data_IF_085934632968
#
_entry.id   IF_085934632968
#
_cell.length_a   1.000
_cell.length_b   1.000
_cell.length_c   1.000
_cell.angle_alpha   90.00
_cell.angle_beta   90.00
_cell.angle_gamma   90.00
#
_symmetry.space_group_name_H-M   'P 1'
#
loop_
_entity.id
_entity.type
_entity.pdbx_description
1 polymer ?
#
# COMPACT_ATOMS: atom_id res chain seq x y z
N UNK A 1 11.01 -4.66 -15.84
CA UNK A 1 10.23 -4.73 -14.26
C UNK A 1 11.48 -4.25 -13.31
N UNK A 2 12.34 -3.19 -13.13
CA UNK A 2 13.55 -2.88 -12.30
C UNK A 2 13.09 -3.05 -11.07
N UNK A 3 14.13 -4.03 -10.28
CA UNK A 3 13.82 -3.70 -8.58
C UNK A 3 13.95 -2.81 -8.02
N UNK A 4 13.29 -2.13 -7.01
CA UNK A 4 13.45 -1.13 -6.10
C UNK A 4 14.87 -1.26 -5.44
N UNK A 5 15.55 -0.21 -6.04
CA UNK A 5 16.90 -0.19 -4.69
C UNK A 5 16.60 0.46 -3.39
N UNK A 6 16.42 -0.36 -2.72
CA UNK A 6 16.30 0.28 -1.30
C UNK A 6 17.71 0.40 -0.41
N UNK A 7 18.72 0.31 -1.30
CA UNK A 7 20.54 1.32 -0.68
C UNK A 7 20.76 2.22 -1.34
N UNK A 8 20.70 3.46 -0.38
CA UNK A 8 20.52 4.62 0.05
C UNK A 8 22.16 4.66 0.41
N UNK A 9 23.33 5.33 -0.53
CA UNK A 9 24.84 5.23 -0.31
C UNK A 9 24.62 6.47 0.69
N UNK A 10 25.37 6.49 2.75
CA UNK A 10 25.97 7.39 3.14
C UNK A 10 25.51 8.86 3.64
N UNK A 11 25.27 8.82 4.24
CA UNK A 11 25.69 10.08 4.70
C UNK A 11 24.33 11.55 4.19
N UNK A 12 23.71 11.38 3.73
CA UNK A 12 22.14 12.36 3.26
C UNK A 12 20.92 12.20 3.76
N UNK A 13 20.85 13.44 5.07
CA UNK A 13 20.26 13.55 5.75
C UNK A 13 18.67 13.36 4.84
N UNK A 14 17.76 12.25 4.99
CA UNK A 14 16.38 11.87 3.98
C UNK A 14 15.67 13.54 4.10
N UNK A 15 14.97 14.05 3.80
CA UNK A 15 14.51 15.48 3.31
C UNK A 15 12.95 14.77 4.40
N UNK A 16 12.58 15.72 5.25
CA UNK A 16 11.83 15.54 6.30
C UNK A 16 10.40 14.92 5.70
N UNK A 17 9.61 13.89 5.62
CA UNK A 17 8.98 13.06 5.71
C UNK A 17 7.25 14.45 5.55
N UNK A 18 6.68 14.08 4.46
CA UNK A 18 5.63 15.20 4.50
C UNK A 18 4.50 14.81 5.10
N UNK A 19 3.85 15.73 5.31
CA UNK A 19 2.59 15.35 6.23
C UNK A 19 1.99 14.69 5.98
N UNK A 20 1.57 14.21 4.45
CA UNK A 20 0.70 12.60 4.41
C UNK A 20 1.62 11.67 4.29
N UNK A 21 2.90 11.54 4.19
CA UNK A 21 3.51 10.55 4.08
C UNK A 21 3.38 10.22 5.53
N UNK A 22 3.70 10.91 6.62
CA UNK A 22 3.82 10.85 7.58
C UNK A 22 2.15 10.35 8.93
N UNK A 23 1.10 10.48 7.59
CA UNK A 23 -0.05 10.46 7.73
C UNK A 23 -0.34 8.91 7.34
N UNK A 24 0.16 8.65 6.16
CA UNK A 24 0.19 7.08 5.28
C UNK A 24 0.56 6.13 6.20
N UNK A 25 1.50 6.37 6.91
CA UNK A 25 2.64 5.54 7.66
C UNK A 25 2.91 5.26 9.05
N UNK A 26 1.75 6.60 9.15
CA UNK A 26 1.09 6.09 10.45
C UNK A 26 -0.28 5.01 10.79
N UNK A 27 -1.19 5.72 9.41
CA UNK A 27 -2.22 4.60 8.81
C UNK A 27 -1.58 2.97 8.95
N UNK A 28 -0.72 2.83 8.29
CA UNK A 28 0.03 1.55 8.06
C UNK A 28 0.08 0.67 9.31
N UNK A 29 0.87 1.51 10.56
CA UNK A 29 0.69 0.68 11.56
C UNK A 29 -0.47 0.89 12.72
N UNK A 30 -1.32 1.40 11.73
CA UNK A 30 -2.94 1.19 12.73
C UNK A 30 -3.13 -0.34 11.59
N UNK A 31 -2.92 -0.37 10.69
CA UNK A 31 -3.28 -1.52 10.08
C UNK A 31 -2.57 -2.68 10.78
N UNK A 32 -1.17 -2.44 11.15
CA UNK A 32 -0.47 -4.01 11.58
C UNK A 32 -1.22 -3.77 13.00
N UNK A 33 -1.10 -3.26 13.76
CA UNK A 33 -1.80 -3.05 15.47
C UNK A 33 -3.30 -4.05 15.18
N UNK A 34 -4.32 -3.40 14.15
CA UNK A 34 -5.31 -4.35 14.34
C UNK A 34 -5.07 -6.04 13.61
N UNK A 35 -4.29 -6.14 12.41
CA UNK A 35 -3.72 -7.17 11.98
C UNK A 35 -3.31 -8.41 13.23
N UNK A 36 -2.39 -7.79 13.94
CA UNK A 36 -2.23 -8.35 15.35
C UNK A 36 -2.78 -8.90 16.60
N UNK A 37 -3.90 -7.72 16.63
CA UNK A 37 -4.90 -8.20 16.95
C UNK A 37 -5.89 -8.83 16.69
N UNK A 38 -5.91 -9.44 15.76
CA UNK A 38 -7.15 -9.89 14.92
C UNK A 38 -6.51 -11.81 14.82
N UNK A 39 -5.28 -11.63 14.25
CA UNK A 39 -4.37 -12.79 14.01
C UNK A 39 -2.67 -12.42 14.66
N UNK A 40 -2.92 -13.05 16.19
CA UNK A 40 -2.12 -13.23 17.07
C UNK A 40 -0.70 -13.93 16.34
N UNK A 41 -0.88 -14.79 15.21
CA UNK A 41 0.30 -15.82 14.87
C UNK A 41 0.74 -14.91 13.66
N UNK A 42 0.44 -13.99 13.27
CA UNK A 42 1.20 -12.81 11.93
C UNK A 42 1.77 -12.05 12.41
N UNK A 43 2.66 -12.80 11.32
CA UNK A 43 4.40 -11.96 11.84
C UNK A 43 4.63 -10.27 11.17
N UNK A 44 4.71 -9.13 11.40
CA UNK A 44 4.53 -8.02 11.00
C UNK A 44 6.40 -7.82 9.89
N UNK A 45 6.05 -7.42 8.65
CA UNK A 45 6.90 -7.43 7.94
C UNK A 45 7.47 -6.23 8.06
N UNK A 46 7.53 -4.98 6.88
CA UNK A 46 7.58 -3.47 6.72
C UNK A 46 5.98 -2.91 6.35
N UNK A 47 5.84 -1.86 6.32
CA UNK A 47 4.78 -0.50 5.60
C UNK A 47 4.89 0.64 5.67
N UNK A 48 5.56 0.72 4.56
CA UNK A 48 5.88 2.11 3.95
C UNK A 48 4.68 2.86 3.25
N UNK A 49 4.67 4.27 3.48
CA UNK A 49 3.61 4.83 2.87
C UNK A 49 3.77 4.60 1.07
N UNK A 50 2.89 4.86 0.17
CA UNK A 50 2.60 5.02 -0.96
C UNK A 50 2.02 6.50 -1.44
N UNK A 51 2.05 6.95 -2.37
CA UNK A 51 1.12 7.92 -3.27
C UNK A 51 0.16 8.05 -3.36
N UNK A 52 -0.83 7.04 -2.78
CA UNK A 52 -2.43 7.29 -2.36
C UNK A 52 -2.71 6.68 -1.66
N UNK A 53 -1.59 5.92 -0.82
CA UNK A 53 -2.04 5.70 0.57
C UNK A 53 -0.98 4.90 1.22
N UNK A 54 -0.76 3.78 1.67
CA UNK A 54 0.07 2.66 2.10
C UNK A 54 -0.31 0.98 1.96
N UNK A 55 0.99 0.29 2.71
CA UNK A 55 0.46 -0.98 2.86
C UNK A 55 1.47 -1.57 4.07
N UNK A 56 1.26 -2.64 4.06
CA UNK A 56 1.89 -2.81 5.16
C UNK A 56 1.91 -4.75 4.82
N UNK A 57 3.12 -5.22 4.90
CA UNK A 57 3.36 -7.09 4.62
C UNK A 57 3.17 -7.79 5.67
N UNK A 58 2.54 -9.67 5.89
CA UNK A 58 2.10 -9.73 6.83
C UNK A 58 3.13 -11.19 6.22
N UNK A 59 3.54 -11.98 7.21
CA UNK A 59 3.88 -13.36 7.05
C UNK A 59 2.38 -13.86 7.98
N UNK A 60 1.43 -15.10 7.61
CA UNK A 60 0.46 -15.55 7.77
C UNK A 60 0.70 -17.06 7.77
N UNK A 61 -0.23 -17.87 8.45
CA UNK A 61 -0.37 -19.01 8.34
C UNK A 61 -1.22 -19.71 6.97
N UNK A 62 -2.24 -18.98 6.93
CA UNK A 62 -2.85 -18.74 5.48
C UNK A 62 -3.26 -17.17 4.81
N UNK A 63 -3.81 -17.16 3.57
CA UNK A 63 -3.74 -16.23 3.07
C UNK A 63 -5.22 -15.29 3.68
N UNK A 64 -4.94 -13.66 3.62
CA UNK A 64 -6.41 -13.43 3.97
C UNK A 64 -7.75 -13.80 3.37
N UNK A 65 -8.72 -13.46 3.13
CA UNK A 65 -10.10 -13.42 2.69
C UNK A 65 -10.61 -12.26 2.68
N UNK A 66 -11.25 -11.79 1.95
CA UNK A 66 -12.58 -10.56 2.22
C UNK A 66 -12.64 -9.96 3.20
N UNK A 67 -13.28 -11.64 4.01
CA UNK A 67 -13.95 -11.23 5.23
C UNK A 67 -12.79 -10.69 6.06
N UNK A 68 -11.58 -11.36 5.94
CA UNK A 68 -10.62 -11.08 7.09
C UNK A 68 -9.93 -9.90 6.61
N UNK A 69 -10.30 -9.05 5.57
CA UNK A 69 -10.11 -7.63 5.15
C UNK A 69 -11.07 -6.86 6.07
N UNK A 70 -12.18 -7.37 5.53
CA UNK A 70 -13.50 -6.15 6.13
C UNK A 70 -13.08 -6.10 7.92
N UNK A 71 -12.78 -7.04 8.61
CA UNK A 71 -13.14 -7.45 9.84
C UNK A 71 -11.41 -6.64 10.69
N UNK A 72 -10.58 -6.53 9.34
CA UNK A 72 -9.46 -5.67 9.53
C UNK A 72 -9.58 -4.28 9.92
N UNK A 73 -10.54 -3.98 8.83
CA UNK A 73 -10.50 -2.15 8.69
C UNK A 73 -11.63 -2.19 9.93
N UNK A 74 -12.69 -2.79 10.06
CA UNK A 74 -13.58 -2.58 11.17
C UNK A 74 -12.58 -2.19 12.36
N UNK A 75 -11.84 -3.21 12.42
CA UNK A 75 -11.13 -3.12 13.91
C UNK A 75 -9.93 -2.26 13.85
N UNK A 76 -9.57 -1.18 13.18
CA UNK A 76 -8.86 -0.29 12.63
C UNK A 76 -9.52 0.83 13.23
N UNK A 77 -10.55 0.77 12.53
CA UNK A 77 -11.78 2.03 13.00
C UNK A 77 -12.12 1.88 14.10
N UNK A 78 -12.14 0.82 15.36
CA UNK A 78 -12.17 0.85 16.60
C UNK A 78 -11.18 1.07 16.77
N UNK A 79 -9.44 0.58 16.90
CA UNK A 79 -8.92 1.45 17.64
C UNK A 79 -8.73 2.95 17.54
N UNK A 80 -9.01 3.50 16.40
CA UNK A 80 -9.06 4.59 15.95
C UNK A 80 -10.33 5.93 17.22
N UNK A 81 -11.21 4.73 17.75
CA UNK A 81 -12.15 5.92 18.17
C UNK A 81 -11.56 5.53 19.69
N UNK A 82 -10.73 4.46 20.07
CA UNK A 82 -10.15 4.57 21.52
C UNK A 82 -9.15 5.31 21.61
N UNK A 83 -8.69 6.32 20.57
CA UNK A 83 -7.53 7.78 20.30
C UNK A 83 -6.31 7.10 21.14
N UNK A 84 -6.02 6.09 20.83
CA UNK A 84 -4.28 5.37 21.47
C UNK A 84 -3.31 6.74 21.03
N UNK A 85 -2.61 6.59 22.05
CA UNK A 85 -1.66 7.84 21.76
C UNK A 85 -0.14 6.84 20.94
N UNK A 86 0.65 7.50 19.95
CA UNK A 86 1.39 6.80 18.83
C UNK A 86 3.01 7.26 19.89
N UNK A 87 3.60 6.47 20.52
CA UNK A 87 4.74 6.85 21.56
C UNK A 87 6.17 6.56 20.63
N UNK A 88 7.11 7.38 20.52
CA UNK A 88 8.12 6.94 20.53
C UNK A 88 8.90 6.14 21.74
N UNK A 89 9.78 5.64 21.98
CA UNK A 89 10.36 4.31 22.57
C UNK A 89 11.38 4.10 22.00
N UNK A 90 13.10 4.35 22.91
CA UNK A 90 14.34 4.51 22.50
C UNK A 90 14.55 3.23 23.67
N UNK A 91 14.70 1.57 23.28
CA UNK A 91 14.82 0.71 23.50
C UNK A 91 16.11 0.14 23.50
N UNK A 92 17.23 -0.72 24.82
CA UNK A 92 18.38 -1.18 24.39
C UNK A 92 18.42 -2.19 23.18
N UNK A 93 19.31 -2.39 22.44
CA UNK A 93 18.96 -3.24 21.50
C UNK A 93 18.72 -4.96 21.81
N UNK A 94 19.49 -5.39 23.12
CA UNK A 94 19.28 -6.73 23.47
C UNK A 94 17.74 -6.52 24.16
N UNK A 95 17.14 -5.71 25.03
CA UNK A 95 15.89 -5.64 25.50
C UNK A 95 14.64 -5.76 24.03
N UNK A 96 15.05 -5.02 23.06
CA UNK A 96 14.01 -4.95 21.34
C UNK A 96 14.16 -6.27 21.17
N UNK A 97 15.36 -6.90 21.14
CA UNK A 97 15.05 -8.60 20.26
C UNK A 97 14.53 -9.24 21.14
N UNK A 98 14.86 -9.52 22.27
CA UNK A 98 14.07 -10.20 23.58
C UNK A 98 12.29 -9.84 23.84
N UNK A 99 11.89 -8.29 23.50
CA UNK A 99 10.69 -7.85 23.52
C UNK A 99 10.34 -8.81 21.59
N UNK A 100 10.85 -8.31 20.96
CA UNK A 100 10.23 -8.86 19.71
C UNK A 100 10.12 -10.22 19.33
N UNK A 101 10.85 -11.41 19.79
CA UNK A 101 10.94 -12.80 20.48
C UNK A 101 10.13 -13.05 21.45
N UNK A 102 9.94 -12.36 22.17
CA UNK A 102 8.76 -13.16 23.48
C UNK A 102 7.63 -13.15 22.52
N UNK A 103 7.04 -11.89 21.26
CA UNK A 103 5.96 -11.29 20.56
C UNK A 103 5.95 -12.35 19.26
N UNK A 104 6.85 -13.54 19.46
CA UNK A 104 6.84 -14.05 17.98
C UNK A 104 7.75 -13.33 16.83
N UNK A 105 7.59 -12.44 16.55
CA UNK A 105 8.01 -11.15 15.62
C UNK A 105 9.22 -11.88 15.19
N UNK A 106 9.94 -12.92 14.49
CA UNK A 106 11.34 -13.14 14.06
C UNK A 106 11.74 -12.28 13.22
N UNK A 107 10.79 -11.97 12.09
CA UNK A 107 11.28 -10.44 11.00
C UNK A 107 11.67 -9.44 11.15
N UNK A 108 10.63 -9.12 12.93
CA UNK A 108 11.37 -7.87 13.42
C UNK A 108 12.73 -7.87 14.21
N UNK A 109 12.95 -9.08 14.64
CA UNK A 109 14.51 -8.93 15.30
C UNK A 109 15.36 -8.83 14.33
N UNK A 110 15.05 -9.62 12.67
CA UNK A 110 16.20 -9.82 11.54
C UNK A 110 16.55 -8.16 11.58
N UNK A 111 15.49 -7.92 11.24
CA UNK A 111 15.21 -6.26 10.50
C UNK A 111 16.34 -5.48 11.90
N UNK A 112 16.11 -5.70 12.74
CA UNK A 112 17.18 -4.72 14.02
C UNK A 112 18.34 -5.37 14.10
N UNK A 113 18.55 -6.70 13.53
CA UNK A 113 19.74 -6.85 13.79
C UNK A 113 20.47 -6.22 12.41
N UNK A 114 20.10 -6.56 11.25
CA UNK A 114 20.81 -5.80 9.93
C UNK A 114 20.94 -4.36 10.05
N UNK A 115 19.43 -3.43 10.26
CA UNK A 115 19.15 -2.17 10.40
C UNK A 115 19.67 -1.29 11.47
N UNK A 116 18.93 -1.83 12.61
CA UNK A 116 19.13 -0.90 13.41
C UNK A 116 20.59 -0.51 14.67
N UNK A 117 21.25 0.78 15.14
CA UNK A 117 21.84 0.72 15.91
C UNK A 117 21.20 0.70 17.54
N UNK A 118 21.93 0.71 18.44
CA UNK A 118 21.98 0.89 19.72
C UNK A 118 21.66 2.36 20.49
N UNK A 119 20.91 2.69 20.72
CA UNK A 119 19.45 2.12 20.83
C UNK A 119 19.00 1.92 19.84
N UNK A 120 17.41 0.93 20.35
CA UNK A 120 16.33 0.80 18.59
C UNK A 120 15.62 1.80 19.20
N UNK A 121 14.62 2.32 18.26
CA UNK A 121 13.81 3.18 18.01
C UNK A 121 12.62 2.23 17.66
N UNK A 122 11.64 1.82 18.94
CA UNK A 122 10.31 1.71 18.17
C UNK A 122 9.29 2.75 18.67
N UNK A 123 8.24 2.38 18.39
CA UNK A 123 6.54 2.62 18.46
C UNK A 123 5.73 1.92 18.89
N UNK A 124 4.86 2.65 19.75
CA UNK A 124 4.32 2.10 20.82
C UNK A 124 2.77 2.49 20.51
N UNK A 125 1.64 1.46 20.30
CA UNK A 125 0.17 1.70 19.81
C UNK A 125 -0.47 1.09 20.99
N UNK A 126 -0.86 1.26 21.87
CA UNK A 126 -1.36 0.25 23.40
C UNK A 126 -0.33 -1.03 23.39
N UNK A 127 -0.79 -2.18 23.37
CA UNK A 127 -0.34 -2.93 23.36
C UNK A 127 0.84 -3.83 22.16
N UNK A 128 0.37 -2.88 20.39
CA UNK A 128 1.30 -3.03 19.57
C UNK A 128 2.44 -2.51 19.67
N UNK A 129 3.68 -3.14 19.50
CA UNK A 129 5.03 -2.00 19.54
C UNK A 129 5.49 -2.63 17.67
N UNK A 130 6.27 -1.46 17.37
CA UNK A 130 7.00 -1.99 16.16
C UNK A 130 7.81 -0.89 16.06
N UNK A 131 9.45 -1.77 15.58
CA UNK A 131 10.40 -1.47 14.62
C UNK A 131 10.13 -0.20 13.83
N UNK A 132 10.89 1.36 14.18
CA UNK A 132 10.46 1.94 12.99
C UNK A 132 10.96 3.27 13.38
N UNK A 133 11.25 3.80 12.26
CA UNK A 133 12.56 4.81 12.26
C UNK A 133 11.33 6.44 12.55
N UNK A 134 9.89 6.33 11.96
CA UNK A 134 9.18 7.47 12.27
C UNK A 134 9.22 8.48 11.09
N UNK A 135 8.86 9.30 11.43
CA UNK A 135 7.91 9.94 12.27
C UNK A 135 6.71 8.85 12.09
N UNK A 136 6.05 9.67 12.92
CA UNK A 136 4.39 8.84 13.46
C UNK A 136 3.59 10.08 13.69
N UNK A 137 1.91 9.78 13.70
CA UNK A 137 1.12 10.93 13.98
C UNK A 137 1.21 10.58 15.65
N UNK A 138 0.89 11.64 16.97
CA UNK A 138 0.92 11.64 18.15
C UNK A 138 -0.16 10.43 18.80
N UNK A 139 -1.57 10.57 17.61
CA UNK A 139 -2.41 9.48 18.42
C UNK A 139 -4.03 9.12 17.06
N UNK A 140 -3.91 7.79 17.31
CA UNK A 140 -4.85 7.00 16.11
C UNK A 140 -5.92 7.86 15.87
N UNK A 141 -6.57 8.71 16.73
CA UNK A 141 -7.37 9.71 16.73
C UNK A 141 -7.80 10.51 14.93
N UNK A 142 -6.31 11.05 14.91
CA UNK A 142 -5.46 12.19 13.69
C UNK A 142 -5.95 11.06 12.48
N UNK A 143 -6.10 9.73 12.27
CA UNK A 143 -6.17 9.01 11.39
C UNK A 143 -8.15 8.86 10.70
N UNK A 144 -8.46 10.26 10.00
CA UNK A 144 -9.89 10.21 9.72
C UNK A 144 -10.46 9.36 8.70
N UNK A 145 -9.71 8.96 7.39
CA UNK A 145 -9.73 8.72 6.14
C UNK A 145 -8.75 7.62 5.35
N UNK A 146 -9.79 6.43 5.70
CA UNK A 146 -8.70 5.13 5.14
C UNK A 146 -9.49 4.05 4.48
N UNK A 147 -9.11 3.75 4.11
CA UNK A 147 -10.03 1.90 3.21
C UNK A 147 -9.16 1.36 2.90
N UNK A 148 -9.41 -0.07 3.20
CA UNK A 148 -8.23 -1.06 2.70
C UNK A 148 -8.84 -1.79 1.28
N UNK A 149 -7.77 -1.73 0.40
CA UNK A 149 -8.28 -2.61 -0.68
C UNK A 149 -8.64 -3.91 -0.70
N UNK A 150 -9.76 -4.13 -1.79
CA UNK A 150 -10.18 -5.52 -1.68
C UNK A 150 -9.67 -6.71 -1.76
N UNK A 151 -8.78 -6.74 -1.75
CA UNK A 151 -7.81 -7.81 -2.15
C UNK A 151 -6.29 -7.85 -1.66
N UNK A 152 -5.78 -8.75 -1.10
CA UNK A 152 -4.51 -8.92 -0.79
C UNK A 152 -3.61 -8.94 -2.01
N UNK A 153 -2.46 -8.51 -1.89
CA UNK A 153 -1.22 -9.09 -2.57
C UNK A 153 0.00 -10.20 -2.36
N UNK A 154 0.27 -10.81 -3.55
CA UNK A 154 1.87 -11.47 -2.80
C UNK A 154 3.30 -10.71 -2.81
N UNK A 155 4.06 -11.14 -2.16
CA UNK A 155 5.17 -10.38 -2.22
C UNK A 155 5.89 -11.19 -1.36
N UNK A 156 7.20 -11.29 -1.95
CA UNK A 156 8.40 -11.64 -0.80
C UNK A 156 8.84 -11.17 0.03
N UNK A 157 9.67 -11.50 1.22
CA UNK A 157 10.06 -11.21 1.92
C UNK A 157 11.30 -10.36 1.49
N UNK A 158 11.86 -9.05 1.75
CA UNK A 158 12.69 -8.17 1.30
C UNK A 158 12.88 -8.39 0.00
N UNK A 159 11.68 -8.30 -0.96
CA UNK A 159 11.87 -8.27 -2.37
C UNK A 159 12.11 -9.51 -3.23
N UNK A 160 13.15 -10.58 -2.24
CA UNK A 160 13.75 -11.49 -2.98
C UNK A 160 12.75 -12.58 -3.01
N UNK A 161 12.76 -13.41 -4.30
CA UNK A 161 12.43 -14.56 -4.91
C UNK A 161 13.37 -15.86 -4.20
N UNK A 162 12.12 -16.75 -3.20
CA UNK A 162 13.46 -17.59 -2.53
C UNK A 162 13.23 -17.56 -1.26
N UNK A 163 12.44 -16.31 -0.51
CA UNK A 163 12.27 -15.76 0.88
C UNK A 163 10.97 -16.10 0.83
N UNK A 164 10.47 -16.14 2.25
CA UNK A 164 9.17 -16.24 2.59
C UNK A 164 8.16 -15.70 1.94
N UNK A 165 6.86 -16.26 1.40
CA UNK A 165 5.77 -15.55 0.65
C UNK A 165 4.99 -14.63 1.91
N UNK A 166 4.76 -13.33 1.74
CA UNK A 166 3.80 -12.66 2.48
C UNK A 166 2.85 -12.21 1.73
N UNK A 167 1.79 -11.89 2.57
CA UNK A 167 0.68 -11.53 2.15
C UNK A 167 0.81 -9.73 2.47
N UNK A 168 0.30 -8.94 1.40
CA UNK A 168 0.47 -7.52 1.68
C UNK A 168 -0.80 -7.37 1.26
N UNK A 169 -1.22 -6.41 2.11
CA UNK A 169 -2.44 -5.67 2.64
C UNK A 169 -2.44 -3.81 1.94
N UNK A 170 -3.08 -3.63 0.86
CA UNK A 170 -3.01 -2.47 1.02
C UNK A 170 -4.18 -1.42 1.22
N UNK A 171 -3.50 0.19 1.86
CA UNK A 171 -5.25 0.84 1.75
C UNK A 171 -4.91 2.11 1.15
N UNK A 172 -5.85 2.60 0.93
CA UNK A 172 -5.56 4.59 1.06
C UNK A 172 -6.02 5.08 2.25
N UNK A 173 -5.23 6.07 2.11
CA UNK A 173 -5.28 7.04 3.20
C UNK A 173 -5.30 8.89 2.97
N UNK A 174 -6.58 9.21 3.52
CA UNK A 174 -6.64 11.01 3.16
C UNK A 174 -6.45 11.16 4.41
N UNK A 175 -6.67 12.95 4.25
CA UNK A 175 -6.58 13.69 5.37
C UNK A 175 -7.89 14.00 6.08
N UNK A 176 -9.23 13.74 4.78
CA UNK A 176 -10.40 14.28 4.98
C UNK A 176 -11.55 13.00 4.49
N UNK A 177 -12.23 12.56 4.81
CA UNK A 177 -13.21 11.67 4.12
C UNK A 177 -13.80 12.09 2.57
N UNK A 178 -13.72 13.19 2.50
CA UNK A 178 -14.17 14.13 1.37
C UNK A 178 -13.07 13.60 -0.12
N UNK A 179 -12.09 13.73 0.88
CA UNK A 179 -10.85 13.75 -0.37
C UNK A 179 -10.71 11.77 -0.82
N UNK A 180 -11.23 11.09 0.20
CA UNK A 180 -11.20 9.49 0.30
C UNK A 180 -12.07 9.43 -0.99
N UNK A 181 -13.21 9.92 -0.70
CA UNK A 181 -14.65 9.80 -1.74
C UNK A 181 -14.17 9.82 -2.49
N UNK A 182 -13.77 10.99 -3.36
CA UNK A 182 -13.44 11.74 -4.27
C UNK A 182 -12.37 10.39 -5.23
N UNK A 183 -11.53 9.92 -4.35
CA UNK A 183 -10.47 9.13 -5.02
C UNK A 183 -10.91 7.69 -5.42
N UNK A 184 -12.14 7.52 -4.19
CA UNK A 184 -12.72 6.07 -4.58
C UNK A 184 -13.66 5.81 -5.42
N UNK A 185 -14.35 7.11 -5.65
CA UNK A 185 -15.34 7.71 -7.02
C UNK A 185 -14.25 7.88 -8.06
N UNK A 186 -12.98 8.38 -8.54
CA UNK A 186 -12.39 8.40 -9.38
C UNK A 186 -11.81 7.04 -9.68
N UNK A 187 -11.54 5.92 -9.10
CA UNK A 187 -10.61 4.40 -9.25
C UNK A 187 -12.51 3.37 -9.68
N UNK A 188 -13.02 4.03 -9.30
CA UNK A 188 -14.75 3.44 -10.10
C UNK A 188 -14.76 3.71 -11.62
N UNK A 189 -14.78 4.98 -11.38
CA UNK A 189 -15.03 5.57 -13.20
C UNK A 189 -13.93 5.38 -14.11
N UNK A 190 -12.58 4.75 -13.47
CA UNK A 190 -11.81 4.72 -14.40
C UNK A 190 -12.11 3.33 -14.49
N UNK A 191 -12.31 2.35 -13.80
CA UNK A 191 -12.28 0.66 -13.70
C UNK A 191 -13.74 0.99 -14.89
N UNK A 192 -14.94 1.91 -14.54
CA UNK A 192 -16.21 1.28 -15.74
C UNK A 192 -15.64 1.98 -16.83
N UNK A 193 -14.54 2.66 -17.43
CA UNK A 193 -14.10 3.49 -18.64
C UNK A 193 -13.46 2.71 -19.14
N UNK A 194 -12.70 1.48 -18.52
CA UNK A 194 -11.58 0.96 -19.17
C UNK A 194 -11.89 0.71 -20.96
N UNK A 195 -11.33 0.82 -21.36
CA UNK A 195 -10.99 0.64 -22.69
C UNK A 195 -11.25 -0.42 -23.41
N UNK A 196 -10.59 -1.75 -22.34
CA UNK A 196 -10.87 -2.99 -23.25
C UNK A 196 -12.70 -3.71 -22.88
N UNK A 197 -13.18 -3.40 -21.77
CA UNK A 197 -14.44 -3.24 -20.92
C UNK A 197 -15.21 -2.42 -22.37
N UNK A 198 -14.86 -1.23 -22.40
CA UNK A 198 -16.47 -0.62 -23.20
C UNK A 198 -15.79 -0.76 -24.70
N UNK A 199 -14.63 -1.40 -25.31
CA UNK A 199 -14.40 -1.48 -26.83
C UNK A 199 -15.13 -3.07 -27.07
N UNK A 200 -14.96 -3.71 -26.49
CA UNK A 200 -16.06 -5.05 -26.35
C UNK A 200 -17.85 -4.70 -26.19
N UNK A 201 -18.17 -4.23 -25.49
CA UNK A 201 -19.38 -3.80 -24.86
C UNK A 201 -20.28 -3.06 -26.08
N UNK A 202 -19.55 -1.85 -26.69
CA UNK A 202 -19.39 -1.07 -27.60
C UNK A 202 -18.98 -1.20 -29.15
N UNK A 203 -18.72 -3.09 -29.24
CA UNK A 203 -18.07 -3.32 -30.70
C UNK A 203 -17.17 -2.42 -31.72
N UNK A 204 -16.32 -1.34 -30.46
CA UNK A 204 -14.95 -0.78 -30.68
C UNK A 204 -13.86 -1.41 -31.94
N UNK A 205 -13.37 -2.92 -31.36
CA UNK A 205 -12.19 -3.49 -31.46
C UNK A 205 -12.06 -4.74 -31.25
N UNK A 206 -11.41 -5.77 -31.53
CA UNK A 206 -11.10 -7.38 -31.37
C UNK A 206 -9.84 -7.47 -31.03
N UNK A 207 -9.18 -8.46 -30.46
CA UNK A 207 -7.80 -8.98 -30.38
C UNK A 207 -8.42 -10.46 -30.85
N UNK A 208 -7.66 -11.14 -31.72
CA UNK A 208 -7.82 -12.11 -32.17
C UNK A 208 -6.65 -12.95 -31.86
N UNK A 209 -6.61 -13.85 -31.92
CA UNK A 209 -5.48 -14.83 -31.49
C UNK A 209 -4.40 -15.08 -32.74
N UNK A 210 -5.36 -15.39 -34.01
CA UNK A 210 -4.73 -15.34 -35.48
C UNK A 210 -3.95 -14.54 -35.96
N UNK A 211 -4.30 -12.63 -35.67
CA UNK A 211 -3.44 -11.70 -35.76
C UNK A 211 -2.30 -11.69 -35.18
N UNK A 212 -2.22 -12.17 -33.82
CA UNK A 212 -0.84 -12.14 -33.19
C UNK A 212 -1.34 -11.21 -31.65
N UNK A 213 -1.27 -11.67 -30.44
CA UNK A 213 -0.70 -10.68 -29.66
C UNK A 213 -1.01 -9.33 -29.42
N UNK A 214 -1.26 -8.70 -29.21
CA UNK A 214 -1.26 -6.79 -29.43
C UNK A 214 -1.69 -6.12 -30.61
N UNK A 215 -2.14 -6.91 -31.70
CA UNK A 215 -2.57 -6.38 -32.76
C UNK A 215 -4.07 -6.01 -32.45
N UNK A 216 -4.30 -5.30 -32.66
CA UNK A 216 -6.06 -4.43 -32.71
C UNK A 216 -6.51 -4.40 -33.80
N UNK A 217 -7.66 -5.17 -33.92
CA UNK A 217 -8.98 -5.23 -35.56
C UNK A 217 -10.06 -4.66 -35.07
N UNK A 218 -9.68 -2.98 -35.85
CA UNK A 218 -10.67 -2.17 -35.10
C UNK A 218 -11.67 -2.30 -36.17
N UNK A 219 -13.24 -2.37 -35.47
CA UNK A 219 -14.53 -2.45 -35.81
C UNK A 219 -14.82 -1.19 -36.89
N UNK A 220 -16.29 -0.98 -37.12
CA UNK A 220 -16.57 0.20 -38.12
C UNK A 220 -16.39 0.99 -37.38
N UNK A 221 -17.06 0.96 -36.28
CA UNK A 221 -17.64 1.93 -35.10
C UNK A 221 -16.41 2.51 -34.71
N UNK A 222 -15.30 1.52 -34.75
CA UNK A 222 -14.04 1.96 -33.75
C UNK A 222 -12.93 2.57 -34.73
N UNK A 223 -13.29 2.05 -35.79
CA UNK A 223 -12.27 2.63 -37.13
C UNK A 223 -12.85 4.12 -36.86
N UNK A 224 -14.28 4.40 -37.30
CA UNK A 224 -14.34 5.95 -37.24
C UNK A 224 -14.44 6.82 -36.26
N UNK A 225 -14.59 6.10 -34.88
CA UNK A 225 -13.90 6.90 -33.90
C UNK A 225 -12.72 7.50 -33.79
N UNK A 226 -12.07 6.29 -34.15
CA UNK A 226 -9.91 6.23 -34.29
C UNK A 226 -9.72 7.27 -34.96
N UNK A 227 -10.31 7.74 -36.93
CA UNK A 227 -10.29 8.40 -38.01
C UNK A 227 -10.47 9.85 -37.29
N UNK A 228 -11.91 10.30 -36.35
CA UNK A 228 -11.93 11.44 -35.70
C UNK A 228 -10.83 12.31 -34.82
N UNK A 229 -10.39 11.06 -34.19
CA UNK A 229 -9.64 11.65 -33.27
C UNK A 229 -8.35 11.87 -33.76
N UNK A 230 -7.90 11.48 -34.75
CA UNK A 230 -6.65 11.31 -35.67
C UNK A 230 -6.68 12.44 -36.34
N UNK A 231 -7.79 13.18 -36.98
CA UNK A 231 -7.81 13.73 -38.25
C UNK A 231 -8.04 15.23 -37.24
N UNK A 232 -8.67 15.14 -35.78
CA UNK A 232 -8.71 16.23 -35.40
C UNK A 232 -7.32 16.63 -34.18
N UNK A 233 -6.53 15.67 -34.23
CA UNK A 233 -5.25 15.82 -33.85
C UNK A 233 -4.30 16.44 -34.86
N UNK A 234 -4.50 15.86 -36.04
CA UNK A 234 -3.56 16.07 -37.09
C UNK A 234 -4.17 17.96 -37.37
N UNK A 235 -4.76 17.94 -37.21
CA UNK A 235 -5.38 19.46 -38.06
C UNK A 235 -5.21 20.42 -37.10
N UNK A 236 -4.89 19.58 -35.58
CA UNK A 236 -4.28 21.21 -34.53
C UNK A 236 -3.13 21.56 -34.58
N UNK A 237 -2.32 20.28 -34.82
CA UNK A 237 0.03 19.84 -34.83
C UNK A 237 -0.50 20.53 -36.08
N UNK A 238 -1.45 20.92 -37.36
CA UNK A 238 -1.03 21.68 -38.61
C UNK A 238 -1.50 23.39 -38.43
N UNK A 239 -2.31 23.52 -37.81
CA UNK A 239 -2.46 24.99 -37.31
C UNK A 239 -1.83 25.53 -36.16
N UNK A 240 -0.99 24.97 -35.27
CA UNK A 240 -0.20 25.12 -34.33
C UNK A 240 1.21 25.22 -34.87
N UNK A 241 1.70 24.79 -36.18
CA UNK A 241 3.24 25.15 -36.44
C UNK A 241 3.92 23.45 -36.25
#
# INVERSE_FOLDING_TARGET
MEPLDTTGPSGETKPADSPIEIYRHSSAHLLAAAVTELFPDAQCGIGPPTDDGFFYDFLVSRPFTPEDLTAIEKKMAHIVKQNRPIEKKLVPKAEALELFAKKGQTLKCELIQEKSGDPVQCYTMGEFVDFCLGPHLPSTKEIKAFKLKAEPAAAYWKGKEGNPSMQRIYGYAFFTKEELDQHLFRIEEAKRRDHRKLGRELDLFSIADETGAGLVLWHPKGGFVRKQIEDYWRDEHYAGG
#
